data_IF_379531638169
#
_entry.id   IF_379531638169
#
_cell.length_a   1.000
_cell.length_b   1.000
_cell.length_c   1.000
_cell.angle_alpha   90.00
_cell.angle_beta   90.00
_cell.angle_gamma   90.00
#
_symmetry.space_group_name_H-M   'P 1'
#
loop_
_entity.id
_entity.type
_entity.pdbx_description
1 polymer ?
#
# COMPACT_ATOMS: atom_id res chain seq x y z
N UNK A 1 -4.43 -0.87 -21.31
CA UNK A 1 -3.43 -1.65 -20.67
C UNK A 1 -2.37 -0.56 -19.96
N UNK A 2 -1.91 -0.46 -18.62
CA UNK A 2 -1.21 0.63 -17.83
C UNK A 2 0.14 -0.46 -17.93
N UNK A 3 0.99 0.76 -18.93
CA UNK A 3 2.13 0.01 -19.12
C UNK A 3 3.70 1.41 -17.56
N UNK A 4 4.10 0.38 -17.59
CA UNK A 4 5.50 0.54 -16.81
C UNK A 4 6.16 2.00 -17.49
N UNK A 5 6.59 2.85 -16.73
CA UNK A 5 8.28 3.41 -17.40
C UNK A 5 9.04 3.08 -18.78
N UNK A 6 8.74 1.78 -18.42
CA UNK A 6 10.15 0.93 -19.91
C UNK A 6 9.02 0.31 -20.74
N UNK A 7 8.02 0.33 -21.04
CA UNK A 7 6.78 -0.26 -22.37
C UNK A 7 6.37 -1.77 -21.88
N UNK A 8 7.10 -1.74 -20.10
CA UNK A 8 6.84 -3.00 -19.64
C UNK A 8 5.26 -3.50 -18.93
N UNK A 9 4.43 -4.73 -18.94
CA UNK A 9 3.30 -4.14 -18.09
C UNK A 9 3.05 -4.23 -16.68
N UNK A 10 2.74 -3.72 -15.85
CA UNK A 10 2.52 -3.05 -14.55
C UNK A 10 3.10 -4.15 -14.05
N UNK A 11 3.57 -4.50 -12.94
CA UNK A 11 4.02 -5.39 -12.73
C UNK A 11 3.22 -5.80 -11.49
N UNK A 12 1.85 -6.18 -11.26
CA UNK A 12 0.89 -6.15 -10.35
C UNK A 12 1.19 -7.28 -8.89
N UNK A 13 2.33 -8.56 -9.31
CA UNK A 13 2.62 -9.24 -8.57
C UNK A 13 3.62 -8.58 -7.31
N UNK A 14 3.92 -7.99 -8.03
CA UNK A 14 5.12 -6.83 -6.85
C UNK A 14 4.90 -6.14 -6.42
N UNK A 15 3.50 -5.36 -6.84
CA UNK A 15 2.68 -4.01 -6.27
C UNK A 15 1.86 -5.17 -5.03
N UNK A 16 1.27 -5.87 -5.40
CA UNK A 16 0.32 -7.10 -4.37
C UNK A 16 1.05 -7.43 -3.09
N UNK A 17 2.53 -7.99 -3.59
CA UNK A 17 3.65 -8.86 -2.52
C UNK A 17 4.35 -7.59 -1.25
N UNK A 18 4.45 -6.24 -2.14
CA UNK A 18 4.65 -5.83 -1.14
C UNK A 18 3.98 -4.96 -0.33
N UNK A 19 2.75 -4.90 -0.47
CA UNK A 19 1.17 -4.41 0.16
C UNK A 19 0.88 -5.71 1.17
N UNK A 20 0.66 -6.58 0.62
CA UNK A 20 0.58 -8.07 1.51
C UNK A 20 1.78 -8.10 2.36
N UNK A 21 3.14 -7.99 2.55
CA UNK A 21 4.56 -7.59 3.33
C UNK A 21 3.51 -6.82 4.33
N UNK A 22 3.23 -5.54 4.46
CA UNK A 22 2.71 -4.33 5.57
C UNK A 22 1.61 -4.96 5.74
N UNK A 23 1.06 -5.46 5.34
CA UNK A 23 -0.71 -5.54 6.36
C UNK A 23 -0.60 -6.76 6.89
N UNK A 24 0.21 -7.92 6.44
CA UNK A 24 0.78 -9.01 7.51
C UNK A 24 1.47 -8.55 9.07
N UNK A 25 2.62 -7.65 7.95
CA UNK A 25 3.13 -6.76 9.81
C UNK A 25 2.51 -5.85 10.66
N UNK A 26 1.36 -5.06 9.84
CA UNK A 26 0.11 -4.78 10.86
C UNK A 26 -0.80 -5.85 11.60
N UNK A 27 -1.04 -6.44 10.86
CA UNK A 27 -1.83 -7.71 11.62
C UNK A 27 -1.50 -8.55 12.71
N UNK A 28 -0.02 -8.42 12.80
CA UNK A 28 0.91 -9.45 13.62
C UNK A 28 0.73 -8.55 14.79
N UNK A 29 1.18 -7.38 14.60
CA UNK A 29 1.67 -6.50 15.62
C UNK A 29 0.55 -6.12 16.28
N UNK A 30 -0.97 -5.92 16.03
CA UNK A 30 -2.07 -5.86 16.65
C UNK A 30 -2.46 -7.03 17.29
N UNK A 31 -2.64 -8.22 16.37
CA UNK A 31 -2.63 -9.61 16.98
C UNK A 31 -1.90 -10.21 18.70
N UNK A 32 -0.64 -9.84 18.39
CA UNK A 32 0.29 -9.84 19.10
C UNK A 32 0.28 -8.62 20.31
N UNK A 33 -0.04 -7.69 20.36
CA UNK A 33 -0.43 -6.48 20.90
C UNK A 33 -1.59 -6.96 21.99
N UNK A 34 -2.64 -7.56 21.61
CA UNK A 34 -3.88 -7.81 22.13
C UNK A 34 -3.24 -9.24 22.83
N UNK A 35 -2.63 -10.05 22.27
CA UNK A 35 -1.99 -11.48 22.81
C UNK A 35 -1.17 -10.91 23.89
N UNK A 36 -0.16 -10.24 24.01
CA UNK A 36 0.28 -9.45 25.14
C UNK A 36 -0.25 -8.63 26.42
N UNK A 37 -1.57 -8.34 26.15
CA UNK A 37 -2.72 -7.47 26.99
C UNK A 37 -3.02 -8.11 27.72
N UNK A 38 -3.20 -9.94 27.11
CA UNK A 38 -3.63 -10.73 27.86
C UNK A 38 -3.47 -12.15 28.49
N UNK A 39 -2.09 -11.72 28.22
CA UNK A 39 -0.82 -13.09 29.41
C UNK A 39 -0.19 -12.27 29.94
N UNK A 40 0.05 -10.71 30.00
CA UNK A 40 0.71 -10.21 30.91
C UNK A 40 -0.47 -9.50 32.58
N UNK A 41 -1.07 -10.66 32.21
CA UNK A 41 -2.51 -10.58 33.56
C UNK A 41 -2.10 -10.15 35.10
N UNK A 42 -0.68 -9.89 35.69
CA UNK A 42 -0.03 -9.60 36.60
C UNK A 42 0.09 -7.75 36.59
N UNK A 43 -1.38 -7.50 36.79
CA UNK A 43 -1.39 -5.57 37.17
C UNK A 43 -1.98 -4.70 36.02
N UNK A 44 -2.02 -4.98 35.04
CA UNK A 44 -2.99 -4.18 33.89
C UNK A 44 -3.83 -3.88 33.87
N UNK A 45 -4.58 -2.83 34.30
CA UNK A 45 -6.48 -2.51 34.52
C UNK A 45 -6.72 -2.77 32.83
N UNK A 46 -7.76 -3.70 32.61
CA UNK A 46 -8.48 -3.55 31.43
C UNK A 46 -8.73 -5.27 31.21
N UNK A 47 -7.89 -6.13 31.92
CA UNK A 47 -7.90 -7.85 31.35
C UNK A 47 -9.60 -8.31 31.30
N UNK A 48 -10.59 -7.45 32.31
CA UNK A 48 -11.91 -7.92 31.64
C UNK A 48 -12.68 -7.42 31.23
N UNK A 49 -11.88 -6.81 30.35
CA UNK A 49 -12.65 -5.54 29.26
C UNK A 49 -12.44 -6.10 27.88
N UNK A 50 -11.24 -6.73 27.52
CA UNK A 50 -10.53 -7.65 26.16
C UNK A 50 -11.25 -8.47 25.57
N UNK A 51 -11.94 -8.86 24.67
CA UNK A 51 -12.76 -9.40 24.08
C UNK A 51 -12.10 -10.42 22.69
N UNK A 52 -11.31 -11.89 23.07
CA UNK A 52 -10.26 -12.44 22.55
C UNK A 52 -11.23 -12.26 21.05
N UNK A 53 -11.99 -12.56 20.57
CA UNK A 53 -12.56 -12.02 19.40
C UNK A 53 -12.27 -10.85 18.33
N UNK A 54 -12.74 -9.75 19.06
CA UNK A 54 -12.31 -8.47 18.66
C UNK A 54 -11.04 -8.08 18.13
N UNK A 55 -10.31 -8.70 19.53
CA UNK A 55 -9.01 -8.16 19.28
C UNK A 55 -7.83 -8.82 18.94
N UNK A 56 -8.20 -10.71 18.46
CA UNK A 56 -7.23 -11.13 18.13
C UNK A 56 -7.82 -12.01 16.38
N UNK A 57 -8.86 -11.05 16.52
CA UNK A 57 -9.45 -11.81 15.22
C UNK A 57 -10.27 -10.09 14.43
N UNK A 58 -10.99 -9.65 14.85
CA UNK A 58 -11.22 -8.73 13.81
C UNK A 58 -10.67 -7.39 13.77
N UNK A 59 -9.55 -6.65 14.58
CA UNK A 59 -9.03 -5.78 14.28
C UNK A 59 -7.61 -6.46 14.07
N UNK A 60 -7.19 -7.51 13.49
CA UNK A 60 -5.90 -7.50 12.72
C UNK A 60 -6.35 -7.43 11.41
N UNK A 61 -7.46 -8.35 11.10
CA UNK A 61 -8.20 -8.60 9.81
C UNK A 61 -8.16 -6.92 9.25
N UNK A 62 -9.15 -6.30 10.27
CA UNK A 62 -9.17 -4.34 9.59
C UNK A 62 -7.48 -3.92 9.23
N UNK A 63 -7.18 -4.48 10.46
CA UNK A 63 -5.58 -3.57 10.15
C UNK A 63 -4.68 -3.75 8.89
N UNK A 64 -5.20 -5.28 9.08
CA UNK A 64 -4.79 -5.88 7.89
C UNK A 64 -5.25 -4.95 6.59
N UNK A 65 -6.80 -5.38 6.12
CA UNK A 65 -7.60 -4.56 5.15
C UNK A 65 -6.95 -3.12 4.54
N UNK A 66 -7.17 -2.66 5.43
CA UNK A 66 -6.72 -1.02 5.98
C UNK A 66 -5.24 -1.04 5.08
N UNK A 67 -4.07 -1.49 6.27
CA UNK A 67 -2.72 -1.22 5.36
C UNK A 67 -2.72 -2.00 3.94
N UNK A 68 -3.29 -2.76 3.32
CA UNK A 68 -3.09 -3.23 2.25
C UNK A 68 -3.71 -2.37 1.25
N UNK A 69 -4.99 -1.87 1.67
CA UNK A 69 -5.92 -0.81 0.54
C UNK A 69 -5.02 0.45 0.59
N UNK A 70 -4.33 0.79 1.46
CA UNK A 70 -3.56 2.00 1.36
C UNK A 70 -2.35 2.17 0.42
N UNK A 71 -1.83 0.67 1.02
CA UNK A 71 -0.39 0.57 0.31
C UNK A 71 -0.99 0.18 -1.52
N UNK A 72 -2.03 -0.04 -1.77
CA UNK A 72 -2.38 -1.08 -3.23
C UNK A 72 -2.83 0.33 -3.88
N UNK A 73 -3.70 1.16 -3.14
CA UNK A 73 -4.35 2.29 -3.64
C UNK A 73 -2.93 3.32 -3.98
N UNK A 74 -2.09 3.55 -2.79
CA UNK A 74 -1.34 4.38 -3.10
C UNK A 74 0.20 4.33 -4.61
N UNK A 75 0.26 3.14 -4.37
CA UNK A 75 1.02 2.47 -5.73
C UNK A 75 0.34 2.72 -6.93
N UNK A 76 -0.88 2.48 -6.64
CA UNK A 76 -1.92 2.62 -8.02
C UNK A 76 -2.07 4.30 -8.30
N UNK A 77 -1.87 5.22 -7.67
CA UNK A 77 -1.85 6.83 -7.67
C UNK A 77 -0.45 7.30 -8.20
N UNK A 78 0.23 6.70 -8.07
CA UNK A 78 1.66 6.77 -8.04
C UNK A 78 2.09 6.58 -9.54
N UNK A 79 1.36 5.44 -9.87
CA UNK A 79 1.68 4.64 -11.21
C UNK A 79 0.95 5.80 -11.84
N UNK A 80 -0.15 5.93 -11.89
CA UNK A 80 -1.11 6.88 -12.73
C UNK A 80 -0.23 8.12 -12.96
N UNK A 81 0.13 8.91 -11.95
CA UNK A 81 0.57 10.53 -12.12
C UNK A 81 2.23 9.97 -12.73
N UNK A 82 2.84 8.68 -12.65
CA UNK A 82 4.33 9.06 -13.37
C UNK A 82 4.01 8.67 -14.66
N UNK A 83 2.81 7.64 -14.87
CA UNK A 83 2.37 7.21 -16.53
C UNK A 83 2.30 8.77 -17.03
N UNK A 84 1.69 9.60 -16.52
CA UNK A 84 0.89 11.00 -17.37
C UNK A 84 2.34 11.49 -17.41
N UNK A 85 2.80 11.66 -16.96
CA UNK A 85 3.91 12.54 -17.00
C UNK A 85 5.21 12.20 -17.80
N UNK A 86 4.99 11.37 -18.15
CA UNK A 86 6.15 10.56 -19.20
C UNK A 86 5.60 10.88 -20.72
N UNK A 87 4.02 10.52 -20.77
CA UNK A 87 3.58 10.73 -21.64
C UNK A 87 3.27 12.27 -22.67
N UNK A 88 3.81 13.65 -21.92
CA UNK A 88 3.50 14.75 -22.20
C UNK A 88 5.12 14.62 -22.69
N UNK A 89 6.40 14.62 -22.48
CA UNK A 89 7.88 15.02 -23.56
C UNK A 89 7.91 15.03 -24.59
N UNK A 90 7.20 14.23 -25.75
CA UNK A 90 7.08 14.08 -27.11
C UNK A 90 6.32 14.88 -27.80
N UNK A 91 5.44 15.89 -27.64
CA UNK A 91 4.89 16.54 -28.43
C UNK A 91 5.30 17.82 -28.31
N UNK A 92 6.06 18.15 -27.46
CA UNK A 92 7.05 19.72 -27.36
C UNK A 92 8.32 19.71 -28.23
N UNK A 93 9.01 18.25 -28.51
CA UNK A 93 9.96 18.29 -28.85
C UNK A 93 10.26 18.14 -30.51
N UNK A 94 8.94 17.91 -31.05
CA UNK A 94 8.62 17.46 -32.47
C UNK A 94 8.17 18.86 -33.04
N UNK A 95 7.57 19.79 -32.17
CA UNK A 95 7.58 21.38 -32.68
C UNK A 95 8.48 22.46 -32.85
N UNK A 96 9.65 22.13 -32.00
CA UNK A 96 10.86 22.86 -32.13
C UNK A 96 12.08 22.30 -33.16
N UNK A 97 11.79 21.66 -33.79
CA UNK A 97 12.71 21.28 -34.85
C UNK A 97 12.09 21.60 -36.35
N UNK A 98 11.20 22.26 -36.49
CA UNK A 98 10.24 23.03 -37.73
C UNK A 98 10.48 24.16 -38.10
N UNK A 99 11.04 24.95 -37.02
CA UNK A 99 11.58 26.32 -37.41
C UNK A 99 12.54 26.65 -38.11
N UNK A 100 12.26 26.89 -39.16
CA UNK A 100 13.15 27.33 -40.47
C UNK A 100 13.94 28.23 -40.19
N UNK A 101 15.28 28.22 -39.91
CA UNK A 101 16.23 29.45 -40.04
C UNK A 101 16.55 29.72 -41.26
N UNK A 102 15.52 31.24 -41.55
CA UNK A 102 15.96 31.85 -42.51
C UNK A 102 17.07 33.02 -42.36
#
# INVERSE_FOLDING_TARGET
>A
MLLARGGEPVRWTAALGWACTWALGAALGVALGGYLTLTSGAGAPGQSALDPTTDLVILPIAAFGIVFALHLGGQLVLGVIRGRRVAQPQSERYHRDEEPTE
#
